data_IF_897142157249
#
_entry.id   IF_897142157249
#
_cell.length_a   1.000
_cell.length_b   1.000
_cell.length_c   1.000
_cell.angle_alpha   90.00
_cell.angle_beta   90.00
_cell.angle_gamma   90.00
#
_symmetry.space_group_name_H-M   'P 1'
#
loop_
_entity.id
_entity.type
_entity.pdbx_description
1 polymer ?
#
# COMPACT_ATOMS: atom_id res chain seq x y z
N UNK A 1 17.21 -10.67 -4.40
CA UNK A 1 16.42 -9.50 -3.68
C UNK A 1 17.64 -8.48 -2.92
N UNK A 2 17.28 -7.21 -3.18
CA UNK A 2 18.53 -6.15 -2.91
C UNK A 2 17.20 -5.28 -1.27
N UNK A 3 17.32 -4.60 -0.32
CA UNK A 3 16.86 -3.50 0.63
C UNK A 3 17.40 -2.63 0.84
N UNK A 4 16.48 -1.39 0.87
CA UNK A 4 17.68 -0.03 0.83
C UNK A 4 17.13 0.08 1.80
N UNK A 5 17.72 0.40 3.05
CA UNK A 5 17.26 0.98 4.37
C UNK A 5 18.23 2.58 4.67
N UNK A 6 17.10 3.44 5.21
CA UNK A 6 17.71 4.86 5.72
C UNK A 6 16.73 5.41 6.31
N UNK A 7 16.93 7.06 7.41
CA UNK A 7 15.61 7.83 7.39
C UNK A 7 15.16 8.84 6.38
N UNK A 8 14.43 9.38 6.49
CA UNK A 8 13.57 10.62 5.90
C UNK A 8 15.08 10.98 5.39
N UNK A 9 14.95 11.50 3.57
CA UNK A 9 15.47 12.49 2.84
C UNK A 9 17.07 11.98 2.77
N UNK A 10 17.20 10.29 2.99
CA UNK A 10 18.19 9.92 2.49
C UNK A 10 18.55 9.19 1.74
N UNK A 11 17.56 9.94 0.21
CA UNK A 11 17.76 9.48 -1.11
C UNK A 11 16.86 8.11 -1.36
N UNK A 12 15.86 7.40 -0.64
CA UNK A 12 15.84 5.74 -1.17
C UNK A 12 15.08 5.46 -2.13
N UNK A 13 14.23 7.09 -2.25
CA UNK A 13 13.14 6.98 -3.90
C UNK A 13 14.46 7.23 -4.67
N UNK A 14 15.20 8.25 -4.62
CA UNK A 14 16.24 8.78 -5.65
C UNK A 14 17.33 7.25 -6.20
N UNK A 15 17.44 6.31 -5.36
CA UNK A 15 18.34 5.40 -5.08
C UNK A 15 17.66 4.51 -6.40
N UNK A 16 16.19 3.78 -5.82
CA UNK A 16 15.31 3.09 -6.59
C UNK A 16 15.32 3.65 -7.92
N UNK A 17 15.16 4.90 -8.70
CA UNK A 17 15.20 5.27 -9.90
C UNK A 17 16.55 5.39 -10.25
N UNK A 18 17.35 5.45 -9.37
CA UNK A 18 19.32 5.15 -10.29
C UNK A 18 19.26 3.99 -10.67
N UNK A 19 18.69 2.79 -9.98
CA UNK A 19 18.49 1.48 -10.40
C UNK A 19 17.45 1.00 -11.55
N UNK A 20 16.59 1.73 -12.08
CA UNK A 20 15.89 1.30 -12.65
C UNK A 20 16.58 1.65 -13.80
N UNK A 21 17.09 3.23 -13.90
CA UNK A 21 17.52 3.26 -15.53
C UNK A 21 18.71 2.58 -15.70
N UNK A 22 19.51 2.66 -14.23
CA UNK A 22 20.63 1.34 -14.80
C UNK A 22 20.10 -0.34 -15.48
N UNK A 23 19.05 -0.24 -15.32
CA UNK A 23 18.21 -1.74 -15.75
C UNK A 23 18.32 -1.09 -17.47
N UNK A 24 17.48 -0.26 -17.90
CA UNK A 24 17.31 0.72 -18.57
C UNK A 24 18.53 0.78 -19.32
N UNK A 25 19.63 1.27 -19.45
CA UNK A 25 20.48 1.43 -19.87
C UNK A 25 21.11 0.37 -20.30
N UNK A 26 21.14 -0.50 -19.26
CA UNK A 26 21.83 -2.21 -19.68
C UNK A 26 20.53 -2.91 -20.84
N UNK A 27 19.67 -1.89 -21.35
CA UNK A 27 18.79 -2.92 -22.11
C UNK A 27 17.35 -3.59 -21.96
N UNK A 28 17.07 -3.48 -20.81
CA UNK A 28 16.01 -3.83 -19.98
C UNK A 28 14.75 -3.11 -20.78
N UNK A 29 13.95 -3.59 -21.20
CA UNK A 29 12.35 -2.81 -22.06
C UNK A 29 11.69 -2.43 -20.73
N UNK A 30 11.40 -1.34 -20.90
CA UNK A 30 10.59 -0.38 -19.47
C UNK A 30 9.60 -0.68 -19.38
N UNK A 31 8.53 -1.54 -20.07
CA UNK A 31 7.58 -2.13 -19.41
C UNK A 31 7.39 -3.86 -19.23
N UNK A 32 8.98 -4.06 -18.73
CA UNK A 32 9.66 -4.60 -17.79
C UNK A 32 10.41 -4.62 -16.40
N UNK A 33 10.32 -3.01 -16.38
CA UNK A 33 10.35 -2.12 -15.55
C UNK A 33 9.15 -2.26 -14.37
N UNK A 34 9.06 -2.48 -13.51
CA UNK A 34 7.97 -2.53 -12.38
C UNK A 34 7.92 -1.40 -11.13
N UNK A 35 7.53 -0.25 -11.22
CA UNK A 35 7.62 0.53 -9.75
C UNK A 35 6.58 1.20 -9.18
N UNK A 36 6.34 0.08 -7.86
CA UNK A 36 5.23 0.43 -7.01
C UNK A 36 5.55 1.17 -5.76
N UNK A 37 4.91 2.51 -5.88
CA UNK A 37 4.70 3.11 -4.40
C UNK A 37 3.67 2.97 -3.92
N UNK A 38 3.38 3.28 -2.31
CA UNK A 38 2.97 3.46 -1.68
C UNK A 38 1.69 4.31 -1.96
N UNK A 39 1.59 5.60 -2.61
CA UNK A 39 0.78 6.75 -3.22
C UNK A 39 1.16 6.88 -4.38
N UNK A 40 -0.27 7.67 -4.75
CA UNK A 40 -0.24 7.86 -5.93
C UNK A 40 0.59 8.92 -6.38
N UNK A 41 0.53 9.96 -5.47
CA UNK A 41 1.85 11.14 -5.58
C UNK A 41 2.89 10.44 -5.79
N UNK A 42 3.42 9.87 -4.93
CA UNK A 42 4.85 9.37 -5.09
C UNK A 42 4.87 8.32 -6.06
N UNK A 43 4.34 7.62 -6.56
CA UNK A 43 3.84 7.15 -8.04
C UNK A 43 4.36 8.08 -9.20
N UNK A 44 3.73 8.91 -9.34
CA UNK A 44 3.71 10.21 -10.05
C UNK A 44 5.13 11.07 -10.26
N UNK A 45 5.36 11.07 -8.98
CA UNK A 45 6.84 12.12 -8.82
C UNK A 45 7.94 11.22 -9.48
N UNK A 46 7.41 9.27 -9.22
CA UNK A 46 8.79 8.79 -9.75
C UNK A 46 8.95 8.84 -10.98
N UNK A 47 7.51 9.12 -12.10
CA UNK A 47 6.93 8.84 -13.23
C UNK A 47 8.21 10.33 -14.10
N UNK A 48 7.69 11.98 -13.32
CA UNK A 48 7.96 12.75 -13.65
C UNK A 48 9.30 12.60 -13.72
N UNK A 49 10.29 12.39 -12.32
CA UNK A 49 11.48 12.07 -12.64
C UNK A 49 12.17 11.29 -13.31
N UNK A 50 11.61 10.30 -13.85
CA UNK A 50 12.24 9.39 -15.16
C UNK A 50 11.93 10.11 -16.39
N UNK A 51 10.59 10.56 -16.08
CA UNK A 51 10.66 11.00 -17.96
C UNK A 51 11.88 12.34 -17.89
N UNK A 52 12.19 13.38 -17.00
CA UNK A 52 12.96 14.52 -17.00
C UNK A 52 14.21 13.65 -17.26
N UNK A 53 14.80 12.81 -16.58
CA UNK A 53 16.00 12.60 -16.85
C UNK A 53 16.18 10.92 -18.15
N UNK A 54 14.70 10.75 -18.79
CA UNK A 54 14.99 10.07 -20.07
C UNK A 54 13.96 10.85 -21.17
N UNK A 55 14.35 11.26 -21.70
CA UNK A 55 13.88 12.59 -22.53
C UNK A 55 12.95 11.77 -23.72
N UNK A 56 13.53 10.89 -24.05
CA UNK A 56 12.99 9.30 -24.84
C UNK A 56 11.92 8.57 -24.53
N UNK A 57 11.38 9.00 -23.56
CA UNK A 57 10.10 7.89 -22.67
C UNK A 57 8.96 9.09 -22.84
N UNK A 58 7.99 8.61 -23.03
CA UNK A 58 6.92 8.89 -22.80
C UNK A 58 5.79 8.47 -21.56
N UNK A 59 5.25 8.83 -20.91
CA UNK A 59 4.24 8.97 -19.96
C UNK A 59 3.55 7.52 -20.18
N UNK A 60 2.94 7.15 -21.36
CA UNK A 60 2.41 5.76 -21.55
C UNK A 60 3.01 4.47 -21.32
N UNK A 61 4.67 5.04 -21.78
CA UNK A 61 5.45 3.71 -21.51
C UNK A 61 5.93 3.78 -20.27
N UNK A 62 5.41 4.30 -19.07
CA UNK A 62 5.58 4.05 -17.81
C UNK A 62 4.34 3.57 -16.89
N UNK A 63 3.87 2.68 -17.36
CA UNK A 63 2.45 2.07 -17.43
C UNK A 63 2.89 1.54 -16.35
N UNK A 64 3.70 1.17 -15.50
CA UNK A 64 4.27 0.36 -14.56
C UNK A 64 4.76 0.76 -13.63
N UNK A 65 4.63 2.44 -13.69
CA UNK A 65 5.07 3.34 -12.78
C UNK A 65 3.44 3.46 -11.57
N UNK A 66 3.12 3.04 -10.64
CA UNK A 66 2.09 3.05 -10.03
C UNK A 66 2.16 2.36 -8.66
N UNK A 67 0.80 2.46 -8.00
CA UNK A 67 0.19 1.78 -6.79
C UNK A 67 -0.24 -0.02 -6.96
N UNK A 68 0.01 -0.15 -6.10
CA UNK A 68 -0.58 -1.69 -5.99
C UNK A 68 -2.09 -1.89 -6.29
N UNK A 69 -2.68 -0.98 -5.61
CA UNK A 69 -3.94 -1.14 -6.31
C UNK A 69 -4.29 -0.67 -7.61
N UNK A 70 -3.43 0.07 -8.14
CA UNK A 70 -3.74 0.78 -9.35
C UNK A 70 -3.22 -0.29 -10.75
N UNK A 71 -2.33 -0.95 -10.37
CA UNK A 71 -1.68 -2.53 -10.71
C UNK A 71 -3.17 -3.65 -10.93
N UNK A 72 -3.64 -3.66 -9.07
CA UNK A 72 -4.83 -4.62 -9.51
C UNK A 72 -5.91 -4.10 -10.43
N UNK A 73 -6.30 -2.73 -10.17
CA UNK A 73 -7.58 -2.47 -11.02
C UNK A 73 -7.59 -2.43 -12.59
N UNK A 74 -6.02 -2.03 -13.14
CA UNK A 74 -6.05 -2.35 -14.44
C UNK A 74 -5.71 -3.36 -15.20
N UNK A 75 -4.82 -4.05 -14.34
CA UNK A 75 -5.09 -5.85 -14.49
C UNK A 75 -6.29 -6.61 -14.54
N UNK A 76 -7.50 -6.36 -13.10
CA UNK A 76 -8.72 -6.84 -13.55
C UNK A 76 -9.27 -6.51 -14.27
N UNK A 77 -8.79 -4.92 -15.34
CA UNK A 77 -9.95 -4.94 -16.37
C UNK A 77 -11.24 -3.70 -16.19
N UNK A 78 -10.95 -3.20 -14.80
CA UNK A 78 -12.20 -2.64 -13.65
C UNK A 78 -12.22 -1.58 -14.41
N UNK A 79 -13.71 -1.01 -14.55
CA UNK A 79 -14.24 0.54 -14.36
C UNK A 79 -14.36 1.31 -13.17
N UNK A 80 -13.93 2.38 -13.43
CA UNK A 80 -14.59 3.21 -12.07
C UNK A 80 -15.72 3.17 -11.39
N UNK A 81 -17.06 2.66 -12.48
CA UNK A 81 -18.25 2.82 -11.89
C UNK A 81 -18.66 0.88 -10.88
N UNK A 82 -17.28 0.59 -11.26
CA UNK A 82 -17.02 -0.79 -10.58
C UNK A 82 -16.56 -1.20 -9.15
N UNK A 83 -15.79 0.78 -8.94
CA UNK A 83 -15.54 1.18 -7.61
C UNK A 83 -16.63 1.20 -6.59
N UNK A 84 -16.13 0.83 -5.53
CA UNK A 84 -17.03 1.68 -3.91
C UNK A 84 -16.91 3.14 -4.25
N UNK A 85 -17.89 4.15 -3.94
CA UNK A 85 -17.49 5.34 -3.65
C UNK A 85 -18.16 5.47 -2.08
N UNK A 86 -18.17 7.01 -2.08
CA UNK A 86 -18.29 7.19 -0.16
C UNK A 86 -20.26 7.13 -0.17
N UNK A 87 -20.59 7.98 -1.39
CA UNK A 87 -22.01 7.01 -1.23
C UNK A 87 -22.60 5.89 -1.45
N UNK A 88 -21.75 4.95 -0.99
CA UNK A 88 -22.36 3.82 -1.02
C UNK A 88 -22.05 3.11 0.03
N UNK A 89 -21.20 3.20 0.62
CA UNK A 89 -21.05 3.32 2.56
C UNK A 89 -22.49 4.00 2.99
N UNK A 90 -22.49 5.59 3.19
CA UNK A 90 -23.70 6.27 3.91
C UNK A 90 -24.84 6.12 2.90
N UNK A 91 -25.37 5.17 1.68
CA UNK A 91 -26.35 3.93 1.25
C UNK A 91 -26.70 2.90 2.67
N UNK A 92 -25.41 2.28 2.45
CA UNK A 92 -25.54 1.00 3.74
C UNK A 92 -25.71 1.26 4.89
N UNK A 93 -25.24 2.37 5.53
CA UNK A 93 -25.42 2.70 6.62
C UNK A 93 -26.86 3.35 6.71
N UNK A 94 -27.52 3.98 6.14
CA UNK A 94 -28.81 4.94 6.52
C UNK A 94 -30.07 3.53 5.77
N UNK A 95 -29.71 2.69 5.53
CA UNK A 95 -30.14 1.21 5.14
C UNK A 95 -30.61 0.51 6.93
N UNK A 96 -30.01 0.72 7.43
CA UNK A 96 -29.45 0.15 8.88
C UNK A 96 -29.53 1.23 10.14
N UNK A 97 -29.78 2.54 9.68
CA UNK A 97 -30.19 3.66 10.71
C UNK A 97 -28.99 3.95 11.94
N UNK A 98 -28.11 3.53 11.02
CA UNK A 98 -26.39 4.34 11.45
C UNK A 98 -26.62 5.05 10.66
N UNK A 99 -25.90 6.37 11.25
CA UNK A 99 -25.26 7.79 10.62
C UNK A 99 -23.81 7.25 9.87
N UNK A 100 -23.11 7.67 8.53
CA UNK A 100 -22.21 7.45 8.31
C UNK A 100 -22.07 8.52 7.73
N UNK A 101 -20.25 8.81 7.63
CA UNK A 101 -20.13 9.91 6.87
C UNK A 101 -18.80 9.52 6.49
N UNK A 102 -18.34 9.38 5.20
CA UNK A 102 -17.44 9.04 4.30
C UNK A 102 -16.37 10.25 4.28
N UNK A 103 -15.01 10.20 4.50
CA UNK A 103 -14.22 10.79 4.26
C UNK A 103 -13.31 10.82 3.11
N UNK A 104 -13.21 10.91 1.73
CA UNK A 104 -11.92 11.01 1.01
C UNK A 104 -11.32 11.58 0.98
N UNK A 105 -10.13 11.17 1.50
CA UNK A 105 -8.73 11.96 1.14
C UNK A 105 -7.89 12.34 0.30
N UNK A 106 -8.81 11.36 -1.13
CA UNK A 106 -7.89 11.74 -2.39
C UNK A 106 -6.32 10.78 -2.23
N UNK A 107 -6.05 10.13 -0.99
CA UNK A 107 -4.92 9.32 -1.59
C UNK A 107 -5.57 7.81 -0.72
N UNK A 108 -5.98 7.00 -2.13
CA UNK A 108 -6.35 6.05 -2.48
C UNK A 108 -5.13 4.90 -1.91
N UNK A 109 -4.29 4.93 -0.54
CA UNK A 109 -2.79 4.70 -0.14
C UNK A 109 -3.09 3.32 0.07
N UNK A 110 -4.25 3.06 1.24
CA UNK A 110 -4.17 2.03 2.08
C UNK A 110 -5.16 0.88 1.86
N UNK A 111 -6.10 1.97 1.11
CA UNK A 111 -7.66 0.66 0.92
C UNK A 111 -8.14 1.15 2.26
N UNK A 112 -8.02 1.69 2.74
CA UNK A 112 -8.99 2.43 4.24
C UNK A 112 -9.85 3.15 3.56
N UNK A 113 -11.46 2.94 4.07
CA UNK A 113 -12.32 3.63 4.39
C UNK A 113 -12.39 4.42 5.27
N UNK A 114 -11.66 6.00 5.03
CA UNK A 114 -12.09 6.68 6.40
C UNK A 114 -13.52 6.98 6.55
N UNK A 115 -14.05 6.46 7.19
CA UNK A 115 -15.03 6.58 8.18
C UNK A 115 -15.26 7.25 9.36
N UNK A 116 -16.23 7.78 10.15
CA UNK A 116 -16.50 7.94 11.37
C UNK A 116 -17.21 7.18 12.20
N UNK A 117 -17.68 6.19 11.01
CA UNK A 117 -18.26 4.43 11.51
C UNK A 117 -17.29 3.42 11.56
N UNK A 118 -16.83 3.25 13.40
CA UNK A 118 -15.51 2.30 13.75
C UNK A 118 -16.03 0.87 12.98
N UNK A 119 -17.50 0.83 12.86
CA UNK A 119 -18.21 -0.33 12.40
C UNK A 119 -17.10 -0.77 10.96
N UNK A 120 -17.34 0.20 10.00
CA UNK A 120 -16.40 -0.02 8.43
C UNK A 120 -15.20 -0.56 8.67
N UNK A 121 -14.64 0.43 9.51
CA UNK A 121 -12.86 0.61 9.89
C UNK A 121 -12.63 -0.77 10.41
N UNK A 122 -13.52 -1.31 11.10
CA UNK A 122 -13.01 -2.82 11.75
C UNK A 122 -13.37 -3.70 10.44
N UNK A 123 -14.41 -3.60 10.27
CA UNK A 123 -14.43 -4.47 8.97
C UNK A 123 -13.26 -4.36 7.69
N UNK A 124 -13.01 -3.35 7.57
CA UNK A 124 -11.12 -3.32 6.67
C UNK A 124 -10.35 -3.38 7.18
N UNK A 125 -9.82 -3.13 8.28
CA UNK A 125 -9.05 -3.36 8.99
C UNK A 125 -8.70 -4.77 9.08
N UNK A 126 -9.95 -5.85 9.61
CA UNK A 126 -9.85 -7.20 9.51
C UNK A 126 -9.59 -7.87 8.31
N UNK A 127 -10.00 -7.38 7.30
CA UNK A 127 -9.66 -8.00 5.55
C UNK A 127 -8.36 -7.27 5.59
N UNK A 128 -7.95 -6.34 5.29
CA UNK A 128 -6.34 -5.85 5.33
C UNK A 128 -5.12 -6.50 6.23
N UNK A 129 -5.54 -6.09 7.27
CA UNK A 129 -4.94 -7.59 8.90
C UNK A 129 -4.53 -8.87 8.01
N UNK A 130 -5.82 -9.27 7.57
CA UNK A 130 -6.28 -10.69 7.15
C UNK A 130 -6.32 -11.60 8.53
N UNK A 131 -7.25 -10.92 9.40
CA UNK A 131 -7.48 -11.65 10.48
C UNK A 131 -9.38 -11.52 10.90
N UNK A 132 -9.91 -12.11 11.50
CA UNK A 132 -11.17 -12.35 11.51
C UNK A 132 -11.65 -11.08 12.47
N UNK A 133 -13.07 -10.96 11.54
CA UNK A 133 -13.99 -9.50 12.05
C UNK A 133 -13.49 -9.34 13.99
N UNK A 134 -14.17 -10.50 14.44
CA UNK A 134 -14.06 -10.61 16.09
C UNK A 134 -12.59 -10.55 16.56
N UNK A 135 -11.38 -10.39 16.18
CA UNK A 135 -10.41 -10.61 16.00
C UNK A 135 -9.64 -9.17 16.69
N UNK A 136 -10.37 -8.25 15.00
CA UNK A 136 -10.05 -6.81 14.96
C UNK A 136 -11.21 -6.23 16.04
N UNK A 137 -11.96 -6.71 16.09
CA UNK A 137 -13.46 -5.96 17.13
C UNK A 137 -12.67 -6.26 18.50
N UNK A 138 -12.00 -6.81 18.81
CA UNK A 138 -11.72 -7.36 20.25
C UNK A 138 -10.69 -6.67 20.56
N UNK A 139 -9.55 -5.67 19.59
CA UNK A 139 -8.40 -4.57 19.76
C UNK A 139 -8.58 -3.83 20.86
N UNK A 140 -7.96 -2.81 21.32
CA UNK A 140 -7.90 -1.53 22.03
C UNK A 140 -8.05 -0.45 21.55
N UNK A 141 -8.10 -0.71 19.99
CA UNK A 141 -8.61 0.52 19.00
C UNK A 141 -9.98 0.87 19.06
N UNK A 142 -10.73 0.68 19.11
CA UNK A 142 -12.41 0.44 19.12
C UNK A 142 -12.52 0.64 20.55
N UNK A 143 -13.82 1.52 20.27
CA UNK A 143 -15.21 1.33 21.72
C UNK A 143 -15.69 0.30 22.06
N UNK A 144 -15.51 0.16 23.05
CA UNK A 144 -16.09 -1.12 23.33
C UNK A 144 -17.80 -1.30 23.74
N UNK A 145 -18.18 0.27 23.67
CA UNK A 145 -19.69 -0.07 23.39
C UNK A 145 -19.67 -0.51 22.08
N UNK A 146 -19.53 -0.70 20.86
CA UNK A 146 -19.93 -1.09 19.73
C UNK A 146 -20.89 -2.50 19.88
N UNK A 147 -22.26 -2.66 19.41
CA UNK A 147 -22.90 -3.28 19.10
C UNK A 147 -22.17 -4.58 18.60
N UNK A 148 -21.82 -5.82 18.80
CA UNK A 148 -21.35 -6.69 18.48
C UNK A 148 -22.43 -7.93 16.98
N UNK A 149 -23.83 -7.30 17.02
CA UNK A 149 -24.69 -8.13 16.18
C UNK A 149 -24.74 -7.20 15.17
N UNK A 150 -24.47 -5.94 15.82
CA UNK A 150 -25.04 -4.63 14.14
C UNK A 150 -23.86 -4.95 13.15
N UNK A 151 -22.41 -5.31 13.54
CA UNK A 151 -21.10 -5.29 13.28
C UNK A 151 -21.24 -6.76 12.32
N UNK A 152 -22.17 -7.63 12.75
CA UNK A 152 -22.28 -8.32 11.39
C UNK A 152 -23.46 -8.26 10.48
N UNK A 153 -24.48 -7.72 11.00
CA UNK A 153 -25.22 -7.53 10.00
C UNK A 153 -24.58 -6.32 8.97
N UNK A 154 -23.63 -5.35 9.30
CA UNK A 154 -23.19 -5.07 8.25
C UNK A 154 -22.24 -4.76 7.59
N UNK A 155 -21.46 -6.07 7.99
CA UNK A 155 -20.83 -6.54 7.67
C UNK A 155 -21.37 -7.46 5.93
N UNK A 156 -22.21 -8.15 6.61
CA UNK A 156 -23.43 -9.05 6.07
C UNK A 156 -23.93 -8.34 4.50
N UNK A 157 -24.81 -7.07 5.21
CA UNK A 157 -25.06 -6.24 3.87
C UNK A 157 -24.15 -5.55 3.36
N UNK A 158 -22.74 -5.14 3.60
CA UNK A 158 -21.25 -4.44 2.65
C UNK A 158 -21.28 -5.51 1.37
N UNK A 159 -21.09 -6.81 2.15
CA UNK A 159 -21.08 -8.26 1.30
C UNK A 159 -22.23 -8.11 0.23
N UNK A 160 -23.83 -7.85 0.69
CA UNK A 160 -24.29 -8.26 -0.47
C UNK A 160 -24.73 -7.12 -1.54
N UNK A 161 -24.58 -5.70 -0.87
CA UNK A 161 -24.82 -4.56 -1.41
C UNK A 161 -23.73 -4.75 -2.66
N UNK A 162 -22.31 -4.73 -2.24
CA UNK A 162 -21.03 -5.37 -3.24
C UNK A 162 -21.38 -6.42 -4.29
N UNK A 163 -22.00 -7.65 -4.17
CA UNK A 163 -22.74 -8.32 -5.02
C UNK A 163 -23.86 -8.20 -5.95
N UNK A 164 -25.05 -7.15 -5.39
CA UNK A 164 -26.02 -6.47 -5.93
C UNK A 164 -25.80 -5.59 -7.08
N UNK A 165 -24.63 -4.90 -6.50
CA UNK A 165 -24.39 -3.57 -7.55
C UNK A 165 -23.09 -3.97 -8.48
N UNK A 166 -22.71 -4.99 -8.39
CA UNK A 166 -21.78 -5.71 -9.03
C UNK A 166 -20.86 -4.44 -8.35
N UNK A 167 -20.73 -4.50 -7.56
CA UNK A 167 -18.93 -3.32 -7.02
C UNK A 167 -18.12 -4.16 -5.95
N UNK A 168 -16.77 -3.17 -5.99
CA UNK A 168 -15.68 -3.83 -5.41
C UNK A 168 -14.97 -2.82 -4.52
N UNK A 169 -14.52 -2.86 -3.52
CA UNK A 169 -14.02 -1.75 -2.86
C UNK A 169 -12.02 -2.32 -3.29
N UNK A 170 -11.41 -1.57 -2.32
CA UNK A 170 -9.85 -1.22 -2.40
C UNK A 170 -9.32 -2.57 -2.02
N UNK A 171 -10.18 -3.16 -0.88
CA UNK A 171 -9.82 -4.87 -0.19
C UNK A 171 -10.05 -5.58 -1.76
N UNK A 172 -10.90 -5.64 -1.65
CA UNK A 172 -11.66 -6.70 -3.23
C UNK A 172 -10.79 -6.50 -4.29
N UNK A 173 -10.38 -5.20 -4.70
CA UNK A 173 -9.03 -5.23 -5.87
C UNK A 173 -7.75 -6.05 -5.92
N UNK A 174 -7.53 -6.19 -4.44
CA UNK A 174 -5.86 -6.79 -4.00
C UNK A 174 -6.34 -8.36 -4.26
N UNK A 175 -7.50 -8.52 -3.92
CA UNK A 175 -7.85 -10.11 -2.98
C UNK A 175 -8.07 -10.65 -4.67
N UNK A 176 -9.06 -10.07 -5.79
CA UNK A 176 -9.08 -10.37 -6.58
C UNK A 176 -7.90 -10.44 -7.90
N UNK A 177 -6.85 -9.40 -7.19
CA UNK A 177 -6.05 -9.77 -8.60
C UNK A 177 -4.96 -10.49 -7.55
N UNK A 178 -4.77 -11.39 -6.31
CA UNK A 178 -4.34 -12.29 -6.08
C UNK A 178 -4.54 -14.03 -6.31
N UNK A 179 -5.51 -13.65 -7.13
CA UNK A 179 -6.60 -15.00 -7.09
C UNK A 179 -6.33 -15.02 -8.90
N UNK A 180 -6.59 -13.90 -9.74
CA UNK A 180 -6.74 -13.70 -10.96
C UNK A 180 -5.18 -14.68 -11.44
N UNK A 181 -4.37 -14.66 -11.25
CA UNK A 181 -3.10 -14.78 -11.66
C UNK A 181 -2.74 -14.28 -13.26
N UNK A 182 -3.00 -12.96 -13.24
CA UNK A 182 -2.97 -12.06 -14.28
C UNK A 182 -1.70 -10.78 -14.08
N UNK A 183 -0.63 -11.20 -13.38
CA UNK A 183 0.48 -10.69 -12.66
C UNK A 183 2.03 -10.32 -13.76
N UNK A 184 1.45 -8.88 -14.47
CA UNK A 184 2.80 -9.32 -15.48
C UNK A 184 4.39 -9.82 -14.95
N UNK A 185 5.06 -10.21 -16.15
CA UNK A 185 6.57 -11.05 -16.08
C UNK A 185 7.45 -9.60 -15.72
N UNK A 186 8.53 -9.14 -14.89
CA UNK A 186 8.77 -8.33 -15.12
C UNK A 186 10.36 -9.03 -14.80
N UNK A 187 11.14 -7.88 -15.45
CA UNK A 187 12.53 -8.20 -15.44
C UNK A 187 13.34 -7.33 -14.07
N UNK A 188 12.69 -6.19 -13.38
CA UNK A 188 12.97 -5.89 -12.28
C UNK A 188 11.54 -5.41 -11.71
N UNK A 189 11.10 -5.31 -10.30
CA UNK A 189 10.23 -4.74 -9.11
C UNK A 189 11.02 -3.88 -8.27
N UNK A 190 10.38 -2.64 -8.20
CA UNK A 190 11.06 -1.71 -6.97
C UNK A 190 9.77 -1.43 -6.36
N UNK A 191 9.51 -1.82 -5.02
CA UNK A 191 8.85 -1.62 -4.40
C UNK A 191 9.29 0.17 -3.14
N UNK A 192 8.84 0.89 -3.47
CA UNK A 192 8.87 2.40 -2.59
C UNK A 192 8.27 2.33 -1.09
N UNK A 193 8.90 2.62 0.22
CA UNK A 193 8.04 2.58 1.35
C UNK A 193 7.26 1.32 1.34
N UNK A 194 8.11 0.37 1.16
CA UNK A 194 7.60 -1.10 1.91
C UNK A 194 7.20 -1.75 3.01
N UNK A 195 7.66 -0.61 4.38
CA UNK A 195 7.41 -1.05 5.51
C UNK A 195 6.24 -0.84 5.64
N UNK A 196 5.01 0.05 5.02
CA UNK A 196 3.63 0.04 4.87
C UNK A 196 2.93 -0.65 4.50
N UNK A 197 3.44 -1.78 3.26
CA UNK A 197 2.57 -2.29 3.15
C UNK A 197 2.09 -3.47 4.16
N UNK A 198 0.49 -3.67 4.05
CA UNK A 198 -0.40 -4.74 4.97
C UNK A 198 0.04 -5.98 4.41
N UNK A 199 -0.63 -6.57 5.14
CA UNK A 199 -0.70 -8.19 5.25
C UNK A 199 -0.95 -8.95 3.93
N UNK A 200 -2.11 -8.43 3.33
CA UNK A 200 -2.56 -8.76 2.08
C UNK A 200 -2.02 -7.87 0.87
N UNK A 201 -1.52 -6.56 0.96
CA UNK A 201 -0.03 -6.19 0.12
C UNK A 201 1.15 -7.05 -0.09
N UNK A 202 1.18 -7.29 1.09
CA UNK A 202 2.71 -8.07 1.15
C UNK A 202 2.33 -10.21 0.02
N UNK A 203 0.97 -10.22 0.14
CA UNK A 203 0.58 -11.47 -0.60
C UNK A 203 0.71 -10.86 -2.07
N UNK A 204 0.01 -10.16 -2.68
CA UNK A 204 0.31 -9.61 -4.13
C UNK A 204 2.03 -9.07 -4.18
N UNK A 205 2.87 -8.54 -3.11
CA UNK A 205 4.16 -8.63 -3.24
C UNK A 205 4.98 -10.23 -3.36
N UNK A 206 4.13 -10.88 -3.36
CA UNK A 206 4.57 -12.27 -3.41
C UNK A 206 4.67 -12.73 -4.56
N UNK A 207 3.46 -12.61 -5.04
CA UNK A 207 2.97 -13.01 -6.94
C UNK A 207 3.79 -11.90 -7.79
N UNK A 208 4.07 -10.74 -7.43
CA UNK A 208 5.37 -9.83 -8.16
C UNK A 208 6.41 -10.39 -7.89
N UNK A 209 6.96 -11.31 -7.04
CA UNK A 209 8.17 -11.89 -6.83
C UNK A 209 8.36 -12.82 -7.61
N UNK A 210 7.40 -13.68 -7.63
CA UNK A 210 7.52 -14.98 -8.73
C UNK A 210 7.31 -14.79 -9.80
N UNK A 211 7.16 -13.41 -10.06
CA UNK A 211 6.50 -12.98 -11.52
C UNK A 211 7.87 -12.29 -11.95
N UNK A 212 9.15 -12.25 -11.07
CA UNK A 212 10.09 -11.24 -11.23
C UNK A 212 11.83 -11.46 -11.39
N UNK A 213 12.49 -11.44 -11.76
CA UNK A 213 13.87 -11.87 -12.24
C UNK A 213 14.61 -10.99 -10.81
N UNK A 214 14.42 -9.62 -10.59
CA UNK A 214 14.96 -8.91 -9.45
C UNK A 214 14.00 -8.24 -8.81
N UNK A 215 14.09 -7.52 -7.49
CA UNK A 215 13.33 -7.40 -6.24
C UNK A 215 14.37 -6.51 -5.65
N UNK A 216 14.00 -5.26 -5.55
CA UNK A 216 14.72 -3.96 -4.91
C UNK A 216 13.34 -3.52 -3.91
N UNK A 217 13.31 -3.50 -2.86
CA UNK A 217 12.81 -2.58 -1.88
C UNK A 217 13.56 -1.85 -1.13
N UNK A 218 12.40 -0.73 -0.50
CA UNK A 218 13.28 0.63 -0.22
C UNK A 218 12.32 0.84 0.87
N UNK A 219 12.71 1.24 2.40
CA UNK A 219 11.91 1.48 3.22
C UNK A 219 12.54 1.96 4.25
N UNK A 220 11.77 2.23 5.33
CA UNK A 220 12.45 2.84 6.82
C UNK A 220 11.23 2.09 8.08
N UNK A 221 12.10 1.39 8.21
CA UNK A 221 10.80 0.65 9.47
C UNK A 221 10.70 1.08 10.98
N UNK A 222 11.81 2.48 11.52
CA UNK A 222 11.66 3.24 11.94
C UNK A 222 10.82 4.24 11.85
N UNK A 223 10.26 4.54 10.52
CA UNK A 223 9.28 5.49 9.99
C UNK A 223 7.64 4.73 9.88
N UNK A 224 7.72 3.34 10.52
CA UNK A 224 6.17 2.87 10.40
C UNK A 224 5.03 3.31 10.89
N UNK A 225 4.76 4.80 10.65
CA UNK A 225 3.26 4.81 11.55
C UNK A 225 1.91 4.45 11.23
N UNK A 226 2.18 3.29 9.81
CA UNK A 226 0.80 3.30 9.74
C UNK A 226 0.24 1.82 9.91
N UNK A 227 1.28 1.27 11.41
CA UNK A 227 0.51 -0.05 12.28
C UNK A 227 -0.74 0.04 12.11
N UNK A 228 -1.55 0.77 13.19
CA UNK A 228 -3.03 1.29 12.68
C UNK A 228 -4.05 1.22 11.82
N UNK A 229 -3.65 1.08 10.45
CA UNK A 229 -3.76 0.89 9.30
C UNK A 229 -3.46 -0.58 8.23
N UNK A 230 -2.69 -1.23 9.70
CA UNK A 230 -2.48 -2.87 9.23
C UNK A 230 -1.11 -2.59 8.73
N UNK A 231 0.04 -2.02 8.75
CA UNK A 231 1.52 -1.75 8.02
C UNK A 231 1.87 -3.14 8.36
N UNK A 232 2.53 -4.02 8.01
CA UNK A 232 3.43 -5.42 8.77
C UNK A 232 4.60 -4.99 8.45
N UNK A 233 5.53 -4.29 9.25
CA UNK A 233 6.64 -4.44 9.68
C UNK A 233 7.62 -5.26 9.88
N UNK A 234 7.08 -6.26 10.83
CA UNK A 234 7.74 -7.55 10.77
C UNK A 234 8.25 -8.10 9.70
N UNK A 235 6.57 -7.83 8.66
CA UNK A 235 7.43 -8.81 7.12
C UNK A 235 8.39 -7.91 6.75
N UNK A 236 8.48 -7.09 6.60
CA UNK A 236 9.41 -6.16 5.65
C UNK A 236 11.07 -6.32 6.29
N UNK A 237 11.11 -6.46 7.97
CA UNK A 237 12.22 -7.00 8.14
C UNK A 237 12.87 -8.15 8.05
N UNK A 238 11.85 -8.97 8.07
CA UNK A 238 12.01 -10.75 7.65
C UNK A 238 11.97 -10.99 5.98
N UNK A 239 12.22 -9.84 5.36
CA UNK A 239 12.53 -9.74 4.27
C UNK A 239 14.00 -10.58 4.09
N UNK A 240 14.36 -11.80 2.84
CA UNK A 240 15.98 -12.19 3.09
C UNK A 240 16.11 -11.43 2.05
N UNK A 241 16.89 -10.32 2.18
CA UNK A 241 17.92 -8.99 1.27
C UNK A 241 18.97 -8.57 1.60
N UNK A 242 19.82 -8.49 0.38
CA UNK A 242 21.34 -7.83 0.43
C UNK A 242 20.54 -6.87 0.85
N UNK A 243 20.95 -6.12 1.89
CA UNK A 243 20.85 -4.94 2.69
C UNK A 243 21.62 -3.86 2.26
N UNK A 244 21.44 -2.41 1.94
CA UNK A 244 22.29 -0.98 1.45
C UNK A 244 21.85 -0.50 2.65
N UNK A 245 22.01 0.39 3.79
CA UNK A 245 21.86 1.11 4.61
C UNK A 245 22.39 2.77 3.87
N UNK A 246 21.89 3.68 3.84
CA UNK A 246 21.76 4.99 3.53
C UNK A 246 21.50 6.20 4.79
N UNK A 247 22.72 6.19 5.20
CA UNK A 247 22.97 6.74 6.57
C UNK A 247 23.02 8.61 6.59
N UNK A 248 23.11 8.98 5.82
CA UNK A 248 23.09 10.69 5.50
C UNK A 248 21.70 10.86 4.85
N UNK A 249 21.02 11.91 6.28
CA UNK A 249 19.83 12.55 5.58
C UNK A 249 20.20 13.71 4.63
N UNK A 250 19.98 14.31 3.89
CA UNK A 250 19.52 15.27 3.28
C UNK A 250 18.72 16.35 3.57
N UNK A 251 17.67 15.75 3.96
CA UNK A 251 16.34 16.37 4.57
C UNK A 251 16.21 17.00 5.90
N UNK A 252 16.66 16.07 6.27
CA UNK A 252 16.71 16.28 8.00
C UNK A 252 18.18 16.78 8.74
N UNK A 253 18.10 18.30 9.62
CA UNK A 253 19.20 18.59 10.14
C UNK A 253 20.04 17.36 11.21
N UNK A 254 21.17 17.71 11.41
CA UNK A 254 22.08 16.64 11.94
C UNK A 254 21.49 16.46 13.50
N UNK A 255 20.74 17.67 14.13
CA UNK A 255 20.84 17.96 15.18
C UNK A 255 19.38 17.23 15.39
N UNK A 256 18.44 17.19 14.89
CA UNK A 256 17.23 16.71 15.27
C UNK A 256 17.47 15.20 14.55
N UNK A 257 17.91 14.64 13.49
CA UNK A 257 18.60 13.21 13.58
C UNK A 257 18.61 12.74 15.08
N UNK A 258 19.89 13.56 15.38
CA UNK A 258 20.88 12.66 16.48
C UNK A 258 19.58 13.06 17.67
N UNK A 259 18.34 13.89 17.75
CA UNK A 259 17.77 13.82 18.69
C UNK A 259 16.54 12.49 18.93
N UNK A 260 16.47 12.42 17.22
CA UNK A 260 15.69 10.60 16.84
C UNK A 260 16.34 9.79 17.39
N UNK A 261 17.59 9.90 16.53
CA UNK A 261 18.08 8.22 17.06
C UNK A 261 18.63 8.20 18.43
N UNK A 262 18.60 9.25 19.23
CA UNK A 262 18.49 9.08 20.98
C UNK A 262 17.10 8.23 21.37
N UNK A 263 16.08 8.82 20.92
CA UNK A 263 14.54 8.58 21.00
C UNK A 263 14.77 6.89 20.77
N UNK A 264 15.34 6.55 19.30
CA UNK A 264 14.90 5.24 19.14
C UNK A 264 15.63 4.24 20.09
N UNK A 265 17.08 4.62 20.58
CA UNK A 265 17.81 4.35 21.46
C UNK A 265 17.09 3.99 22.97
N UNK A 266 15.85 4.18 23.33
CA UNK A 266 15.64 3.73 24.69
C UNK A 266 14.29 3.00 24.23
N UNK A 267 13.85 3.06 22.42
CA UNK A 267 12.32 1.99 22.31
C UNK A 267 13.41 0.51 23.34
N UNK A 268 12.40 -0.17 23.48
CA UNK A 268 13.22 -1.37 23.55
C UNK A 268 12.66 -2.29 21.73
N UNK A 269 14.10 -2.95 21.13
CA UNK A 269 13.82 -3.87 19.99
C UNK A 269 12.68 -5.14 20.94
N UNK A 270 11.45 -5.03 20.04
CA UNK A 270 9.87 -5.98 20.45
C UNK A 270 10.12 -7.37 19.55
#
# INVERSE_FOLDING_TARGET
MRKILGPPGTGKTTRLLHYARTFLKLGTPIDKIGYFAFTKKAAGEAKERMLDQNPHLSEKQLKHFRTLHSLAFWKLGMKKSEVMQDEHYEDIGRSLGIEVTVYSTGEETTGFVNSDSEYFNIINAARIKEVSTEEEYNTDMYSQDLDRNLLHILKAELDNYKKAYSLKDYTDMIENFIVSELCPKYDVVFIDEAQDLSPIQWKMFDILKKNSKHIILAGDDDQAIYGWAGADVKRFQQQPAKEIVLPQSYRVPKMVQHIADNILSRIPDE
#
